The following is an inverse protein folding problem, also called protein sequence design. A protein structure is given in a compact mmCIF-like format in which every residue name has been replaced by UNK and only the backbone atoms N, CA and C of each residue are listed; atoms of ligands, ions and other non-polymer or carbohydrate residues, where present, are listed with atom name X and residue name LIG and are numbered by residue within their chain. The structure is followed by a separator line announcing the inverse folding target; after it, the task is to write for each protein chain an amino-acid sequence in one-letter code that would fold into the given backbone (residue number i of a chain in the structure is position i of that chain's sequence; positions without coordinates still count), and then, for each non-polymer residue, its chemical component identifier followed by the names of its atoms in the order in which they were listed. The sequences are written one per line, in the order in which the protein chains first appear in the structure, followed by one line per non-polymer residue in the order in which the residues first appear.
data_IF_651577596979
#
_entry.id   IF_651577596979
#
_cell.length_a   1.000
_cell.length_b   1.000
_cell.length_c   1.000
_cell.angle_alpha   90.00
_cell.angle_beta   90.00
_cell.angle_gamma   90.00
#
_symmetry.space_group_name_H-M   'P 1'
#
loop_
_entity.id
_entity.type
_entity.pdbx_description
1 polymer ?
#
# COMPACT_ATOMS: atom_id res chain seq x y z
N UNK A 1 -6.04 -27.39 -32.78
CA UNK A 1 -6.56 -26.98 -34.12
C UNK A 1 -6.88 -25.62 -33.87
N UNK A 2 -5.89 -25.10 -34.75
CA UNK A 2 -5.52 -23.82 -33.97
C UNK A 2 -7.36 -23.08 -34.46
N UNK A 3 -8.21 -21.98 -33.75
CA UNK A 3 -8.57 -21.15 -34.00
C UNK A 3 -8.42 -20.34 -35.13
N UNK A 4 -8.98 -20.33 -36.28
CA UNK A 4 -8.33 -19.32 -37.61
C UNK A 4 -8.78 -18.30 -37.43
N UNK A 5 -9.54 -17.55 -36.88
CA UNK A 5 -9.88 -16.04 -36.37
C UNK A 5 -9.16 -14.98 -35.55
N UNK A 6 -8.64 -15.27 -34.90
CA UNK A 6 -7.83 -14.52 -33.41
C UNK A 6 -5.91 -14.42 -33.79
N UNK A 7 -5.68 -13.15 -33.89
CA UNK A 7 -4.61 -12.91 -34.08
C UNK A 7 -3.40 -13.16 -32.98
N UNK A 8 -4.31 -13.99 -31.77
CA UNK A 8 -3.64 -13.48 -30.42
C UNK A 8 -3.69 -15.15 -29.77
N UNK A 9 -3.24 -15.52 -29.01
CA UNK A 9 -3.24 -16.76 -28.51
C UNK A 9 -4.39 -17.24 -27.85
N UNK A 10 -5.03 -18.08 -28.08
CA UNK A 10 -6.92 -18.08 -26.84
C UNK A 10 -6.05 -19.05 -25.99
N UNK A 11 -6.49 -19.05 -24.56
CA UNK A 11 -6.78 -19.96 -23.28
C UNK A 11 -7.85 -21.06 -24.24
N UNK A 12 -7.41 -22.12 -23.80
CA UNK A 12 -8.93 -23.09 -24.47
C UNK A 12 -9.18 -24.04 -23.34
N UNK A 13 -10.26 -24.25 -23.40
CA UNK A 13 -10.53 -25.26 -22.20
C UNK A 13 -11.30 -26.42 -23.12
N UNK A 14 -11.22 -27.52 -22.93
CA UNK A 14 -11.47 -28.80 -23.58
C UNK A 14 -12.04 -29.81 -22.66
N UNK A 15 -13.36 -30.32 -22.57
CA UNK A 15 -13.63 -31.02 -21.47
C UNK A 15 -14.22 -32.32 -21.98
N UNK A 16 -13.80 -33.68 -21.39
CA UNK A 16 -14.58 -35.08 -21.90
C UNK A 16 -15.72 -35.22 -20.77
N UNK A 17 -16.82 -35.42 -20.62
CA UNK A 17 -17.76 -35.82 -19.57
C UNK A 17 -18.07 -37.36 -20.15
N UNK A 18 -18.24 -38.23 -19.23
CA UNK A 18 -19.38 -39.22 -19.15
C UNK A 18 -20.78 -39.30 -18.99
N UNK A 19 -21.77 -39.59 -19.60
CA UNK A 19 -22.83 -39.55 -19.72
C UNK A 19 -23.17 -40.67 -18.55
N UNK A 20 -23.46 -40.22 -17.39
CA UNK A 20 -24.56 -40.62 -16.27
C UNK A 20 -25.79 -40.61 -15.97
N UNK A 21 -26.47 -41.05 -15.72
CA UNK A 21 -28.22 -41.08 -15.43
C UNK A 21 -28.25 -39.18 -15.01
N UNK A 22 -27.20 -38.96 -14.41
CA UNK A 22 -26.94 -37.27 -13.89
C UNK A 22 -27.07 -36.36 -14.73
N UNK A 23 -26.44 -36.57 -16.00
CA UNK A 23 -26.06 -35.94 -17.18
C UNK A 23 -26.93 -36.20 -18.62
N UNK A 24 -28.14 -36.05 -18.68
CA UNK A 24 -29.12 -36.38 -19.23
C UNK A 24 -29.64 -34.86 -20.39
N UNK A 25 -28.37 -34.57 -21.38
CA UNK A 25 -28.56 -33.46 -21.80
C UNK A 25 -27.12 -32.79 -22.79
N UNK A 26 -27.52 -31.26 -23.38
CA UNK A 26 -26.17 -30.35 -23.56
C UNK A 26 -25.85 -29.52 -21.87
N UNK A 27 -24.23 -29.87 -21.11
CA UNK A 27 -23.43 -29.17 -20.60
C UNK A 27 -24.45 -27.72 -20.60
N UNK A 28 -25.33 -27.93 -19.44
CA UNK A 28 -25.78 -26.23 -19.22
C UNK A 28 -24.36 -25.04 -18.52
N UNK A 29 -24.15 -25.72 -17.44
CA UNK A 29 -23.00 -24.52 -17.09
C UNK A 29 -21.55 -25.13 -16.13
N UNK A 30 -20.50 -24.48 -16.78
CA UNK A 30 -19.77 -24.73 -16.44
C UNK A 30 -18.76 -23.89 -15.24
N UNK A 31 -17.72 -24.23 -14.59
CA UNK A 31 -17.32 -22.98 -13.57
C UNK A 31 -15.96 -23.92 -13.77
N UNK A 32 -15.04 -23.14 -13.71
CA UNK A 32 -13.37 -23.65 -13.76
C UNK A 32 -12.53 -22.00 -12.87
N UNK A 33 -11.97 -22.63 -12.01
CA UNK A 33 -10.98 -21.71 -11.38
C UNK A 33 -9.36 -21.84 -12.35
N UNK A 34 -9.26 -20.79 -13.09
CA UNK A 34 -7.89 -20.33 -13.74
C UNK A 34 -7.13 -19.58 -13.42
N UNK A 35 -5.80 -20.02 -13.40
CA UNK A 35 -4.27 -19.10 -12.88
C UNK A 35 -3.80 -18.75 -14.21
N UNK A 36 -3.43 -17.68 -14.39
CA UNK A 36 -2.43 -17.20 -15.71
C UNK A 36 -1.06 -17.60 -15.25
N UNK A 37 -0.14 -18.87 -16.00
CA UNK A 37 1.12 -18.70 -16.40
C UNK A 37 1.65 -17.47 -16.62
N UNK A 38 2.84 -16.88 -16.06
CA UNK A 38 3.44 -15.77 -16.79
C UNK A 38 5.02 -15.63 -16.01
N UNK A 39 5.71 -14.45 -16.43
CA UNK A 39 6.90 -14.42 -15.51
C UNK A 39 6.77 -14.06 -14.38
N UNK A 40 7.38 -14.82 -13.21
CA UNK A 40 6.97 -14.29 -11.53
C UNK A 40 8.83 -13.98 -10.84
N UNK A 41 8.56 -13.76 -10.18
CA UNK A 41 9.65 -13.45 -9.64
C UNK A 41 9.98 -14.38 -8.58
N UNK A 42 11.48 -15.51 -8.59
CA UNK A 42 11.83 -16.30 -7.47
C UNK A 42 12.83 -15.68 -6.36
N UNK A 43 12.36 -15.72 -5.22
CA UNK A 43 12.92 -14.85 -4.06
C UNK A 43 14.43 -15.75 -4.00
N UNK A 44 14.12 -17.15 -4.28
CA UNK A 44 15.43 -18.28 -3.84
C UNK A 44 16.58 -18.44 -5.13
N UNK A 45 16.20 -17.82 -5.96
CA UNK A 45 16.83 -17.80 -7.37
C UNK A 45 17.06 -16.41 -7.98
N UNK A 46 16.68 -15.61 -7.39
CA UNK A 46 16.63 -13.90 -7.92
C UNK A 46 16.29 -13.88 -9.31
N UNK A 47 15.34 -14.74 -9.96
CA UNK A 47 15.19 -14.69 -11.15
C UNK A 47 13.74 -14.66 -11.80
N UNK A 48 13.39 -14.32 -12.55
CA UNK A 48 11.79 -14.55 -13.73
C UNK A 48 11.56 -16.07 -13.47
N UNK A 49 10.69 -16.47 -12.96
CA UNK A 49 10.42 -17.89 -13.91
C UNK A 49 8.93 -18.05 -14.09
N UNK A 50 8.67 -18.94 -15.33
CA UNK A 50 7.18 -18.74 -15.74
C UNK A 50 6.49 -19.80 -14.45
N UNK A 51 5.64 -19.72 -13.86
CA UNK A 51 4.60 -19.77 -13.01
C UNK A 51 3.19 -19.42 -13.13
N UNK A 52 2.07 -19.59 -12.43
CA UNK A 52 1.04 -19.51 -11.78
C UNK A 52 0.98 -18.80 -10.76
N UNK A 53 0.49 -16.89 -10.76
CA UNK A 53 1.16 -15.99 -9.64
C UNK A 53 -0.16 -15.32 -9.27
N UNK A 54 -0.35 -14.90 -8.22
CA UNK A 54 -1.48 -13.78 -7.95
C UNK A 54 -0.83 -12.33 -7.75
N UNK A 55 0.87 -12.56 -7.30
CA UNK A 55 1.30 -11.45 -7.13
C UNK A 55 1.11 -10.19 -7.58
N UNK A 56 1.06 -9.32 -7.58
CA UNK A 56 0.49 -7.91 -7.98
C UNK A 56 2.02 -7.43 -9.44
N UNK A 57 3.28 -7.82 -8.49
CA UNK A 57 4.16 -7.08 -9.82
C UNK A 57 4.13 -8.05 -10.95
N UNK A 58 3.64 -9.43 -11.21
CA UNK A 58 4.22 -9.92 -12.24
C UNK A 58 3.17 -9.98 -12.69
N UNK A 59 2.03 -10.00 -11.99
CA UNK A 59 0.72 -9.08 -13.12
C UNK A 59 0.26 -7.51 -13.77
N UNK A 60 1.50 -7.05 -13.01
CA UNK A 60 1.86 -5.87 -13.72
C UNK A 60 2.55 -5.87 -14.75
N UNK A 61 4.04 -6.25 -14.72
CA UNK A 61 4.84 -6.64 -15.74
C UNK A 61 4.47 -7.09 -17.06
N UNK A 62 2.79 -8.45 -16.85
CA UNK A 62 2.07 -8.71 -17.66
C UNK A 62 1.30 -7.50 -18.62
N UNK A 63 1.08 -6.68 -17.93
CA UNK A 63 0.08 -5.62 -18.26
C UNK A 63 0.96 -4.86 -19.40
N UNK A 64 2.36 -4.69 -19.20
CA UNK A 64 3.41 -4.03 -19.81
C UNK A 64 3.51 -4.54 -21.46
N UNK A 65 3.96 -5.91 -21.17
CA UNK A 65 4.09 -6.76 -21.91
C UNK A 65 3.42 -7.62 -22.90
N UNK A 66 2.31 -7.67 -22.37
CA UNK A 66 1.41 -8.96 -22.93
C UNK A 66 0.89 -8.39 -24.44
N UNK A 67 0.25 -9.63 -25.17
CA UNK A 67 -0.28 -8.93 -26.57
C UNK A 67 -1.36 -8.38 -27.04
N UNK A 68 -1.78 -7.84 -25.59
CA UNK A 68 -3.10 -7.06 -24.80
C UNK A 68 -2.81 -5.58 -25.25
N UNK A 69 -1.66 -5.39 -24.74
CA UNK A 69 -1.16 -4.00 -25.32
C UNK A 69 -0.80 -3.63 -26.22
N UNK A 70 -1.29 -3.12 -27.06
CA UNK A 70 -0.19 -2.62 -28.64
C UNK A 70 0.72 -2.23 -28.58
N UNK A 71 1.55 -1.33 -27.52
CA UNK A 71 2.66 -0.63 -27.42
C UNK A 71 3.39 -1.57 -26.19
N UNK A 72 3.82 -2.56 -26.74
CA UNK A 72 4.64 -3.78 -25.40
C UNK A 72 5.71 -2.83 -25.15
N UNK A 73 6.17 -3.25 -23.89
CA UNK A 73 7.24 -3.16 -23.29
C UNK A 73 8.46 -4.12 -23.24
N UNK A 74 9.48 -4.03 -24.16
CA UNK A 74 10.59 -4.69 -23.88
C UNK A 74 11.21 -4.93 -22.79
N UNK A 75 12.18 -5.99 -22.46
CA UNK A 75 12.58 -5.88 -20.48
C UNK A 75 13.64 -4.62 -20.33
N UNK A 76 14.06 -4.33 -21.31
CA UNK A 76 14.75 -2.94 -20.93
C UNK A 76 14.33 -1.71 -21.00
N UNK A 77 13.06 -1.95 -21.01
CA UNK A 77 12.14 -0.39 -20.81
C UNK A 77 11.22 -0.76 -19.30
N UNK A 78 11.81 -1.70 -18.64
CA UNK A 78 11.58 -1.78 -17.77
C UNK A 78 12.49 -2.00 -16.26
N UNK A 79 12.05 -1.77 -15.34
CA UNK A 79 12.80 -1.75 -14.19
C UNK A 79 12.83 -2.88 -13.28
N UNK A 80 13.21 -3.94 -13.41
CA UNK A 80 13.45 -5.44 -13.41
C UNK A 80 13.63 -5.10 -11.66
N UNK A 81 14.52 -4.63 -11.64
CA UNK A 81 15.26 -4.69 -10.26
C UNK A 81 14.15 -3.79 -8.80
N UNK A 82 13.64 -2.87 -9.46
CA UNK A 82 12.33 -2.17 -8.68
C UNK A 82 11.29 -3.09 -8.54
N UNK A 83 10.71 -3.73 -9.97
CA UNK A 83 9.64 -4.75 -9.75
C UNK A 83 10.39 -6.11 -9.20
N UNK A 84 11.00 -6.88 -8.63
CA UNK A 84 11.90 -7.88 -7.85
C UNK A 84 11.69 -7.50 -6.22
N UNK A 85 11.91 -6.09 -5.68
CA UNK A 85 11.87 -5.43 -4.62
C UNK A 85 10.05 -5.48 -5.00
N UNK A 86 9.67 -4.82 -5.26
CA UNK A 86 8.13 -4.74 -5.02
C UNK A 86 7.44 -6.31 -5.05
N UNK A 87 7.69 -6.73 -5.93
CA UNK A 87 7.50 -8.35 -5.73
C UNK A 87 7.80 -9.26 -4.13
N UNK A 88 9.08 -8.71 -4.23
CA UNK A 88 9.14 -9.52 -2.33
C UNK A 88 8.38 -8.74 -1.30
N UNK A 89 8.00 -7.39 -1.30
CA UNK A 89 7.48 -6.45 -0.65
C UNK A 89 5.69 -6.91 -0.44
N UNK A 90 5.22 -7.07 -1.95
CA UNK A 90 3.92 -7.91 -1.79
C UNK A 90 4.24 -9.32 -1.20
N UNK A 91 5.10 -10.11 -1.25
CA UNK A 91 4.96 -11.00 -0.36
C UNK A 91 4.89 -11.81 0.70
N UNK A 92 6.00 -10.41 1.25
CA UNK A 92 6.07 -10.26 2.92
C UNK A 92 4.76 -9.86 3.25
N UNK A 93 4.33 -8.90 2.88
CA UNK A 93 2.91 -8.22 2.83
C UNK A 93 1.79 -9.60 2.78
N UNK A 94 2.34 -10.13 2.25
CA UNK A 94 0.89 -11.56 1.45
C UNK A 94 -0.25 -10.37 0.76
N UNK A 95 0.27 -9.77 -0.26
CA UNK A 95 -0.79 -9.24 -1.04
C UNK A 95 -0.72 -9.68 -2.40
N UNK A 96 -2.01 -10.05 -2.92
CA UNK A 96 -2.16 -10.50 -4.13
C UNK A 96 -3.63 -9.56 -4.95
N UNK A 97 -3.17 -9.55 -6.26
CA UNK A 97 -4.36 -9.14 -7.32
C UNK A 97 -5.25 -10.15 -8.20
N UNK A 98 -6.30 -10.63 -7.80
CA UNK A 98 -7.26 -11.50 -8.78
C UNK A 98 -8.49 -10.77 -9.05
N UNK A 99 -8.34 -9.87 -9.44
CA UNK A 99 -9.13 -9.06 -10.22
C UNK A 99 -9.39 -9.48 -12.11
N UNK A 100 -10.99 -9.52 -11.97
CA UNK A 100 -11.44 -10.53 -13.44
C UNK A 100 -11.30 -9.09 -14.43
N UNK A 101 -10.43 -8.73 -15.66
CA UNK A 101 -10.98 -8.12 -16.35
C UNK A 101 -12.10 -8.69 -17.48
N UNK A 102 -13.19 -8.76 -17.51
CA UNK A 102 -14.20 -8.58 -18.31
C UNK A 102 -15.10 -7.68 -19.47
N UNK A 103 -14.79 -6.59 -18.37
CA UNK A 103 -15.79 -5.61 -19.20
C UNK A 103 -15.42 -4.61 -20.38
N UNK A 104 -16.14 -4.85 -21.22
CA UNK A 104 -15.61 -3.56 -21.95
C UNK A 104 -15.43 -1.97 -21.61
N UNK A 105 -14.49 -1.35 -21.81
CA UNK A 105 -14.07 -0.35 -21.36
C UNK A 105 -12.95 -0.23 -20.41
N UNK A 106 -12.51 -0.91 -19.60
CA UNK A 106 -11.70 -1.13 -18.66
C UNK A 106 -10.02 -0.24 -19.25
N UNK A 107 -9.37 0.81 -19.31
CA UNK A 107 -8.42 1.07 -19.87
C UNK A 107 -7.06 0.02 -19.62
N UNK A 108 -6.16 0.44 -19.83
CA UNK A 108 -4.82 -0.61 -19.60
C UNK A 108 -4.03 0.60 -18.42
N UNK A 109 -4.30 1.80 -18.48
CA UNK A 109 -3.89 2.50 -17.40
C UNK A 109 -4.85 2.40 -16.20
N UNK A 110 -6.37 2.35 -16.28
CA UNK A 110 -6.55 1.96 -15.10
C UNK A 110 -6.14 0.32 -14.50
N UNK A 111 -6.46 -0.99 -15.55
CA UNK A 111 -6.19 -1.92 -14.98
C UNK A 111 -4.50 -2.00 -14.42
N UNK A 112 -3.50 -1.30 -14.88
CA UNK A 112 -2.14 -1.23 -14.35
C UNK A 112 -2.65 -0.42 -13.08
N UNK A 113 -3.32 0.26 -12.57
CA UNK A 113 -3.34 1.02 -11.27
C UNK A 113 -4.31 0.33 -10.89
N UNK A 114 -4.92 -0.07 -10.70
CA UNK A 114 -5.69 -1.51 -9.50
C UNK A 114 -5.05 -2.67 -9.60
N UNK A 115 -3.65 -2.86 -10.45
CA UNK A 115 -3.06 -4.01 -10.08
C UNK A 115 -1.64 -3.18 -9.39
N UNK A 116 -1.45 -2.06 -9.46
CA UNK A 116 -0.44 -1.49 -8.59
C UNK A 116 -0.93 -1.21 -7.37
N UNK A 117 -2.55 -0.87 -7.01
CA UNK A 117 -2.72 -0.25 -6.23
C UNK A 117 -3.02 -1.11 -5.30
N UNK A 118 -3.41 -2.56 -5.39
CA UNK A 118 -3.42 -3.74 -4.40
C UNK A 118 -2.06 -4.02 -4.06
N UNK A 119 -0.94 -3.89 -4.59
CA UNK A 119 0.13 -4.13 -4.13
C UNK A 119 0.62 -2.61 -3.47
N UNK A 120 -0.37 -2.12 -3.07
CA UNK A 120 0.37 -1.07 -1.83
C UNK A 120 1.18 -0.20 -3.14
N UNK A 121 1.09 0.03 -4.09
CA UNK A 121 2.15 0.87 -5.11
C UNK A 121 1.28 1.55 -6.55
N UNK A 122 1.62 2.75 -7.09
CA UNK A 122 1.60 2.94 -7.77
C UNK A 122 2.15 3.05 -9.47
N UNK A 123 1.41 3.02 -10.15
CA UNK A 123 2.89 3.17 -11.56
C UNK A 123 3.55 4.46 -11.79
N UNK A 124 4.42 3.99 -11.99
CA UNK A 124 5.48 5.46 -12.35
C UNK A 124 6.31 4.87 -13.84
N UNK A 125 6.84 6.05 -14.65
CA UNK A 125 7.35 5.77 -15.84
C UNK A 125 8.32 7.10 -16.14
N UNK A 126 9.46 6.84 -15.96
CA UNK A 126 10.57 8.00 -16.08
C UNK A 126 11.22 8.65 -17.36
N UNK A 127 10.28 8.78 -18.23
CA UNK A 127 10.33 8.57 -19.68
C UNK A 127 11.43 7.64 -20.41
N UNK A 128 12.14 6.73 -19.54
CA UNK A 128 12.83 5.37 -20.06
C UNK A 128 12.14 4.40 -19.73
N UNK A 129 12.12 3.83 -18.77
CA UNK A 129 11.54 2.71 -18.08
C UNK A 129 10.33 2.57 -17.36
N UNK A 130 9.57 1.91 -17.45
CA UNK A 130 8.41 1.79 -16.59
C UNK A 130 8.98 0.99 -15.23
N UNK A 131 7.77 1.48 -14.10
CA UNK A 131 8.22 1.25 -12.48
C UNK A 131 6.99 1.20 -11.82
N UNK A 132 7.33 1.22 -10.50
CA UNK A 132 6.31 1.93 -9.64
C UNK A 132 6.75 2.29 -8.16
N UNK A 133 5.75 3.14 -8.10
CA UNK A 133 6.30 3.96 -6.63
C UNK A 133 5.75 2.96 -5.49
N UNK A 134 6.43 2.54 -4.38
CA UNK A 134 6.03 1.44 -3.63
C UNK A 134 5.43 2.66 -2.17
N UNK A 135 4.18 2.48 -1.67
CA UNK A 135 3.88 2.90 -0.60
C UNK A 135 4.27 1.97 0.86
N UNK A 136 5.76 2.74 1.34
CA UNK A 136 6.84 1.80 2.36
C UNK A 136 7.48 2.51 2.99
N UNK A 137 7.79 2.45 4.43
CA UNK A 137 8.69 3.08 5.39
C UNK A 137 9.68 2.58 4.62
N UNK A 138 10.23 4.00 4.38
CA UNK A 138 11.83 3.98 4.02
C UNK A 138 12.71 5.01 4.64
N UNK A 139 14.11 4.21 5.35
CA UNK A 139 14.74 5.35 5.77
C UNK A 139 15.70 6.22 5.28
N UNK A 140 15.92 6.20 3.50
CA UNK A 140 16.32 7.06 2.89
C UNK A 140 16.05 8.72 2.52
N UNK A 141 16.27 9.55 3.53
CA UNK A 141 15.84 10.88 2.99
C UNK A 141 16.47 11.45 1.62
N UNK A 142 15.84 11.75 0.72
CA UNK A 142 16.78 11.80 -0.60
C UNK A 142 17.00 13.49 -0.74
N UNK A 143 16.11 14.69 -0.10
CA UNK A 143 15.92 15.99 -0.32
C UNK A 143 15.14 16.47 1.15
N UNK A 144 16.14 17.73 1.00
CA UNK A 144 16.20 18.47 1.99
C UNK A 144 14.80 19.51 1.73
N UNK A 145 13.46 19.83 2.57
CA UNK A 145 13.17 21.59 2.17
C UNK A 145 12.90 22.39 3.35
N UNK A 146 13.31 23.66 3.00
CA UNK A 146 13.65 24.90 3.72
C UNK A 146 12.89 26.13 3.22
N UNK A 147 12.89 27.03 4.17
CA UNK A 147 12.54 28.33 3.25
C UNK A 147 13.61 28.81 2.97
N UNK A 148 15.00 28.22 2.64
CA UNK A 148 16.28 28.70 2.18
C UNK A 148 15.69 28.01 0.37
N UNK A 149 15.35 27.26 0.22
CA UNK A 149 15.89 26.48 -1.04
C UNK A 149 14.70 26.61 -1.64
N UNK A 150 13.29 27.13 -0.93
CA UNK A 150 11.51 26.81 -1.39
C UNK A 150 10.79 28.23 -0.88
N UNK A 151 10.03 28.14 -2.14
CA UNK A 151 9.18 29.30 -1.40
C UNK A 151 7.48 28.80 -1.93
N UNK A 152 6.63 29.89 -1.84
CA UNK A 152 4.98 29.25 -1.80
C UNK A 152 4.97 27.82 -0.57
N UNK A 153 4.91 28.17 -0.08
CA UNK A 153 4.94 27.33 1.09
C UNK A 153 2.90 27.13 1.05
N UNK A 154 2.40 26.23 1.17
CA UNK A 154 0.90 25.68 1.39
C UNK A 154 0.42 24.87 2.15
N UNK A 155 -0.08 24.57 3.25
CA UNK A 155 -0.83 23.44 3.64
C UNK A 155 -2.02 23.26 3.78
N UNK A 156 -2.48 22.07 3.12
CA UNK A 156 -4.07 22.01 3.04
C UNK A 156 -4.12 20.89 4.06
N UNK A 157 -5.26 21.03 4.59
CA UNK A 157 -5.80 20.07 5.66
C UNK A 157 -7.19 19.78 5.40
N UNK A 158 -7.41 18.47 5.11
CA UNK A 158 -9.11 18.15 4.67
C UNK A 158 -9.74 17.68 6.01
N UNK A 159 -10.54 18.35 6.48
CA UNK A 159 -11.75 17.84 7.50
C UNK A 159 -13.50 17.19 7.33
N UNK A 160 -13.19 15.99 7.17
CA UNK A 160 -14.43 15.35 6.76
C UNK A 160 -14.86 14.18 7.87
N UNK A 161 -15.30 14.61 7.92
CA UNK A 161 -16.53 13.61 8.81
C UNK A 161 -16.21 12.09 8.61
N UNK A 162 -15.43 11.44 9.27
CA UNK A 162 -15.38 9.77 8.95
C UNK A 162 -16.22 9.03 9.21
N UNK A 163 -16.75 7.83 8.43
CA UNK A 163 -17.64 6.95 9.02
C UNK A 163 -17.57 6.41 9.76
N UNK A 164 -18.58 5.83 10.25
CA UNK A 164 -18.48 4.87 11.48
C UNK A 164 -17.54 3.67 11.12
N UNK A 165 -17.89 2.96 9.72
CA UNK A 165 -17.92 1.94 9.32
C UNK A 165 -17.79 2.09 7.93
N UNK A 166 -16.66 0.97 7.15
CA UNK A 166 -16.79 0.87 5.62
C UNK A 166 -17.59 -0.17 5.64
N UNK A 167 -17.88 -0.56 4.25
CA UNK A 167 -18.13 -1.81 3.46
C UNK A 167 -17.48 -1.90 2.48
N UNK A 168 -16.65 -3.00 2.33
CA UNK A 168 -15.97 -3.52 1.39
C UNK A 168 -16.80 -4.52 0.56
N UNK A 169 -16.86 -4.39 -0.62
CA UNK A 169 -17.45 -5.60 -1.30
C UNK A 169 -16.39 -6.12 -2.24
N UNK A 170 -16.73 -7.04 -2.43
CA UNK A 170 -15.73 -8.23 -2.75
C UNK A 170 -15.79 -9.74 -2.94
N UNK A 171 -14.86 -10.44 -3.94
CA UNK A 171 -15.40 -11.98 -4.68
C UNK A 171 -14.64 -12.78 -3.29
N UNK A 172 -15.41 -13.62 -2.90
CA UNK A 172 -14.81 -14.46 -1.51
C UNK A 172 -14.63 -15.70 -2.14
N UNK A 173 -13.13 -15.48 -1.95
CA UNK A 173 -12.25 -16.85 -2.18
C UNK A 173 -12.39 -18.40 -1.30
N UNK A 174 -12.97 -18.00 -0.48
CA UNK A 174 -13.40 -18.90 0.46
C UNK A 174 -15.02 -19.87 -0.06
N UNK A 175 -15.72 -19.01 -0.52
CA UNK A 175 -16.87 -19.12 -0.70
C UNK A 175 -17.23 -18.78 -2.52
N UNK A 176 -16.64 -19.75 -3.10
CA UNK A 176 -16.58 -19.69 -4.72
C UNK A 176 -16.87 -18.98 -4.83
N UNK A 177 -15.84 -17.83 -5.10
CA UNK A 177 -15.99 -16.22 -4.92
C UNK A 177 -17.42 -15.42 -5.46
N UNK A 178 -18.17 -15.60 -4.77
CA UNK A 178 -19.30 -15.39 -4.86
C UNK A 178 -19.28 -13.67 -4.25
N UNK A 179 -19.89 -13.24 -4.64
CA UNK A 179 -20.07 -11.43 -3.99
C UNK A 179 -20.18 -11.34 -2.54
N UNK A 180 -19.70 -10.93 -1.63
CA UNK A 180 -19.25 -10.88 -0.20
C UNK A 180 -19.33 -9.46 -0.49
N UNK A 181 -19.63 -8.74 1.07
CA UNK A 181 -19.59 -7.33 1.80
C UNK A 181 -18.86 -7.66 3.40
N UNK A 182 -17.56 -6.77 3.17
CA UNK A 182 -16.99 -6.82 5.15
C UNK A 182 -17.33 -5.48 5.51
N UNK A 183 -17.93 -5.85 6.73
CA UNK A 183 -18.28 -4.44 7.02
C UNK A 183 -16.84 -4.54 8.39
N UNK A 184 -15.93 -3.16 7.85
CA UNK A 184 -15.15 -2.70 8.80
C UNK A 184 -15.45 -1.18 9.63
N UNK A 185 -15.80 -1.83 10.84
CA UNK A 185 -15.54 -0.59 11.62
C UNK A 185 -14.55 0.12 11.91
N UNK A 186 -15.05 1.25 12.09
CA UNK A 186 -13.90 2.54 12.24
C UNK A 186 -12.86 2.35 13.49
N UNK A 187 -11.49 1.67 13.47
CA UNK A 187 -10.80 1.46 14.51
C UNK A 187 -10.73 2.48 15.55
N UNK A 188 -11.01 1.85 17.12
CA UNK A 188 -11.18 3.24 18.21
C UNK A 188 -12.78 3.25 18.17
N UNK A 189 -13.61 3.35 17.19
CA UNK A 189 -15.36 3.62 17.75
C UNK A 189 -16.25 2.08 17.93
N UNK A 190 -16.75 2.64 19.10
CA UNK A 190 -17.59 1.84 20.36
C UNK A 190 -18.82 1.85 20.27
N UNK A 191 -19.33 2.79 19.17
CA UNK A 191 -20.67 2.87 19.01
C UNK A 191 -21.84 2.11 17.69
N UNK A 192 -23.10 2.71 17.82
CA UNK A 192 -23.45 2.11 16.79
C UNK A 192 -23.13 2.76 15.10
N UNK A 193 -23.34 1.42 14.32
CA UNK A 193 -22.84 1.84 12.86
C UNK A 193 -24.18 2.54 12.80
N UNK A 194 -24.13 4.22 12.36
CA UNK A 194 -25.28 4.87 11.51
C UNK A 194 -24.70 5.65 10.55
N UNK A 195 -23.61 5.76 10.25
CA UNK A 195 -22.85 6.32 9.08
C UNK A 195 -21.88 5.23 8.37
N UNK A 196 -22.37 4.96 7.00
CA UNK A 196 -21.42 4.16 6.32
C UNK A 196 -21.16 4.29 4.98
N UNK A 197 -19.84 4.26 4.54
CA UNK A 197 -19.44 4.62 3.04
C UNK A 197 -19.33 2.91 2.27
N UNK A 198 -19.28 3.13 0.89
CA UNK A 198 -18.34 1.95 0.42
C UNK A 198 -17.09 2.14 0.13
N UNK A 199 -16.46 1.75 0.02
CA UNK A 199 -14.84 1.09 0.00
C UNK A 199 -14.39 0.75 -0.69
N UNK A 200 -14.45 0.61 -2.26
CA UNK A 200 -13.51 -0.19 -3.22
C UNK A 200 -12.33 -0.32 -3.34
N UNK A 201 -12.27 -1.75 -2.93
CA UNK A 201 -10.90 -2.60 -3.49
C UNK A 201 -10.37 -3.48 -4.33
N UNK A 202 -10.77 -3.04 -5.22
CA UNK A 202 -10.70 -4.15 -6.31
C UNK A 202 -9.41 -5.09 -6.73
N UNK A 203 -10.13 -6.40 -7.24
CA UNK A 203 -9.18 -7.64 -7.20
C UNK A 203 -8.56 -8.09 -5.72
N UNK A 204 -8.91 -7.69 -4.54
CA UNK A 204 -9.26 -8.41 -3.45
C UNK A 204 -9.92 -9.61 -3.28
N UNK A 205 -9.77 -11.25 -3.15
CA UNK A 205 -10.59 -11.84 -2.93
C UNK A 205 -10.67 -12.48 -1.54
N UNK A 206 -9.39 -12.84 -0.66
CA UNK A 206 -9.44 -12.95 0.36
C UNK A 206 -9.52 -11.54 1.57
N UNK A 207 -10.85 -12.54 2.69
CA UNK A 207 -11.69 -11.43 3.35
C UNK A 207 -10.81 -10.93 4.66
N UNK A 208 -9.60 -11.36 5.28
CA UNK A 208 -8.28 -10.76 6.02
C UNK A 208 -7.49 -10.01 5.32
N UNK A 209 -7.33 -10.56 4.11
CA UNK A 209 -6.33 -8.56 3.22
C UNK A 209 -7.43 -7.70 2.94
N UNK A 210 -8.98 -8.07 2.60
CA UNK A 210 -9.92 -6.78 2.63
C UNK A 210 -9.79 -6.24 4.32
N UNK A 211 -9.65 -6.86 4.88
CA UNK A 211 -9.89 -6.28 5.96
C UNK A 211 -8.62 -5.32 6.90
N UNK A 212 -7.29 -6.04 6.44
CA UNK A 212 -5.92 -4.92 6.90
C UNK A 212 -6.25 -3.98 5.67
N UNK A 213 -6.08 -3.68 4.73
CA UNK A 213 -5.99 -2.80 3.33
C UNK A 213 -7.13 -1.80 4.14
N UNK A 214 -8.31 -2.12 4.37
CA UNK A 214 -9.53 -1.08 4.76
C UNK A 214 -9.29 -0.47 5.69
N UNK A 215 -8.29 -1.39 6.97
CA UNK A 215 -8.24 -0.97 8.25
C UNK A 215 -7.13 -0.13 7.83
N UNK A 216 -5.93 -0.18 6.95
CA UNK A 216 -4.90 0.77 6.41
C UNK A 216 -5.55 2.06 6.03
N UNK A 217 -6.60 2.26 5.29
CA UNK A 217 -7.18 3.20 4.39
C UNK A 217 -7.54 4.39 5.93
N UNK A 218 -8.38 3.70 6.88
CA UNK A 218 -8.64 4.80 8.38
C UNK A 218 -7.67 5.67 8.71
N UNK A 219 -6.13 4.52 8.52
CA UNK A 219 -4.90 5.27 9.02
C UNK A 219 -4.38 5.98 8.61
N UNK A 220 -4.57 6.18 6.41
CA UNK A 220 -3.98 6.93 6.12
C UNK A 220 -4.90 8.18 6.49
N UNK A 221 -6.26 8.22 6.27
CA UNK A 221 -7.31 9.29 7.01
C UNK A 221 -6.77 10.09 8.05
N UNK A 222 -6.47 9.03 8.78
CA UNK A 222 -5.83 9.57 10.17
C UNK A 222 -4.26 10.37 10.29
N UNK A 223 -3.25 9.67 9.80
CA UNK A 223 -2.06 10.32 10.04
C UNK A 223 -1.69 11.01 8.26
N UNK A 224 -2.24 10.79 7.11
CA UNK A 224 -2.20 11.82 6.49
C UNK A 224 -3.13 12.33 6.00
N UNK A 225 -3.84 12.94 6.67
CA UNK A 225 -4.70 14.25 6.62
C UNK A 225 -4.14 15.71 5.45
N UNK A 226 -2.90 16.29 5.84
CA UNK A 226 -2.64 17.16 5.40
C UNK A 226 -1.78 16.92 4.04
N UNK A 227 -2.09 17.64 3.00
CA UNK A 227 -1.29 18.24 1.88
C UNK A 227 -0.46 19.20 1.94
N UNK A 228 1.07 19.41 1.56
CA UNK A 228 1.87 20.29 1.80
C UNK A 228 2.01 20.36 -0.02
N UNK A 229 1.75 21.88 -0.35
CA UNK A 229 2.88 22.29 -1.38
C UNK A 229 3.72 23.21 -1.44
N UNK A 230 4.70 22.78 -2.21
CA UNK A 230 5.78 23.86 -1.91
C UNK A 230 6.58 24.08 -3.51
N UNK A 231 6.88 25.11 -4.25
CA UNK A 231 7.89 25.47 -5.27
C UNK A 231 9.15 25.70 -4.59
N UNK A 232 9.81 24.57 -5.43
CA UNK A 232 11.63 24.39 -5.44
C UNK A 232 12.06 24.80 -6.53
N UNK A 233 13.44 24.99 -6.61
CA UNK A 233 14.12 25.28 -7.90
C UNK A 233 14.61 23.86 -8.43
N UNK A 234 14.17 23.95 -9.75
CA UNK A 234 14.42 22.04 -10.06
C UNK A 234 15.62 21.86 -10.27
N UNK A 235 17.33 22.92 -10.05
CA UNK A 235 18.10 22.72 -10.27
C UNK A 235 19.18 22.24 -8.96
N UNK A 236 18.30 22.75 -7.90
CA UNK A 236 18.19 22.11 -6.13
C UNK A 236 17.67 20.87 -5.96
N UNK A 237 16.72 20.42 -6.86
CA UNK A 237 15.48 19.19 -6.32
C UNK A 237 16.21 18.24 -6.81
N UNK A 238 16.45 16.97 -5.88
CA UNK A 238 17.00 15.71 -5.70
C UNK A 238 16.09 14.73 -6.00
N UNK A 239 14.96 15.06 -5.30
CA UNK A 239 13.88 14.12 -5.37
C UNK A 239 12.76 14.06 -6.00
N UNK A 240 12.83 12.50 -6.48
CA UNK A 240 11.05 12.35 -7.63
C UNK A 240 9.89 12.06 -6.65
N UNK A 241 9.47 12.01 -7.56
CA UNK A 241 7.74 11.11 -6.98
C UNK A 241 8.12 9.93 -6.64
N UNK A 242 7.48 9.54 -5.25
CA UNK A 242 8.05 8.36 -4.30
C UNK A 242 8.74 8.44 -3.54
N UNK A 243 9.53 9.60 -3.51
CA UNK A 243 10.89 9.73 -2.72
C UNK A 243 10.83 10.53 -1.31
N UNK A 244 11.27 10.03 -0.01
CA UNK A 244 11.31 10.28 1.29
C UNK A 244 11.89 11.86 1.22
N UNK A 245 11.07 12.77 2.00
CA UNK A 245 12.19 14.16 1.71
C UNK A 245 11.77 15.20 3.44
N UNK A 246 12.66 15.58 3.93
CA UNK A 246 12.92 16.16 5.63
C UNK A 246 12.46 17.86 5.04
N UNK A 247 11.26 18.03 5.43
CA UNK A 247 10.72 19.14 5.21
C UNK A 247 10.84 19.67 7.11
N UNK A 248 11.77 21.25 6.92
CA UNK A 248 11.71 22.09 8.50
C UNK A 248 11.11 23.65 7.68
N UNK A 249 10.05 24.05 8.68
CA UNK A 249 9.76 25.41 8.06
C UNK A 249 9.11 25.73 9.38
N UNK A 250 9.51 27.08 9.63
CA UNK A 250 8.70 27.83 10.31
C UNK A 250 7.41 28.31 10.91
N UNK A 251 6.48 28.10 10.19
CA UNK A 251 5.18 28.22 10.02
C UNK A 251 4.21 26.64 10.61
N UNK A 252 5.64 25.34 10.16
CA UNK A 252 5.00 24.26 11.12
C UNK A 252 4.83 24.18 12.22
N UNK A 253 6.57 24.79 12.64
CA UNK A 253 6.80 24.62 13.82
C UNK A 253 7.62 25.90 13.90
N UNK A 254 8.07 26.89 15.29
CA UNK A 254 8.30 27.60 15.05
C UNK A 254 9.79 27.36 15.76
N UNK A 255 9.64 26.55 16.68
CA UNK A 255 11.01 25.67 17.06
C UNK A 255 12.06 25.38 15.74
N UNK A 256 11.34 25.28 14.95
CA UNK A 256 12.21 24.52 13.51
C UNK A 256 12.60 26.30 12.59
N UNK A 257 13.86 26.01 12.37
CA UNK A 257 15.02 27.04 12.05
C UNK A 257 15.75 26.72 11.42
N UNK A 258 16.30 27.60 10.46
CA UNK A 258 17.46 26.86 8.91
C UNK A 258 18.60 28.08 8.76
N UNK A 259 19.31 27.34 8.32
CA UNK A 259 21.38 28.28 8.48
C UNK A 259 21.53 27.89 7.12
N UNK A 260 22.41 28.61 6.99
CA UNK A 260 23.22 28.34 5.79
C UNK A 260 24.70 28.80 6.51
N UNK A 261 25.43 27.16 5.91
CA UNK A 261 26.95 27.66 6.79
C UNK A 261 27.96 28.12 5.95
N UNK A 262 28.35 29.05 7.20
CA UNK A 262 29.55 30.20 6.63
C UNK A 262 30.89 29.78 6.54
N UNK A 263 31.32 28.60 7.45
CA UNK A 263 32.56 28.07 7.56
C UNK A 263 32.27 27.25 8.61
N UNK A 264 32.91 26.01 8.63
CA UNK A 264 33.38 24.90 9.76
C UNK A 264 34.68 24.98 10.18
N UNK A 265 34.69 24.69 11.73
CA UNK A 265 36.35 24.59 11.96
C UNK A 265 35.87 23.28 12.94
N UNK A 266 36.61 22.16 12.82
CA UNK A 266 36.23 20.80 13.32
C UNK A 266 35.08 20.51 13.76
N UNK A 267 34.12 20.97 14.93
CA UNK A 267 32.98 20.59 15.54
C UNK A 267 32.28 22.03 15.94
N UNK A 268 32.56 23.04 15.47
CA UNK A 268 32.08 24.62 15.27
C UNK A 268 31.49 24.89 13.83
N UNK A 269 30.41 25.15 14.31
CA UNK A 269 29.64 25.67 12.89
C UNK A 269 28.95 26.87 13.21
N UNK A 270 29.47 27.71 11.96
CA UNK A 270 29.33 29.28 11.73
C UNK A 270 28.04 29.50 10.72
N UNK A 271 26.95 30.05 11.24
CA UNK A 271 25.90 29.80 10.38
C UNK A 271 25.77 31.90 10.16
N UNK A 272 24.77 31.60 8.60
CA UNK A 272 24.66 33.52 8.17
C UNK A 272 23.07 33.79 9.05
N UNK A 273 22.86 33.46 9.82
CA UNK A 273 21.14 33.99 10.90
C UNK A 273 21.95 33.70 12.36
N UNK A 274 21.15 33.95 13.02
CA UNK A 274 21.25 34.11 14.54
C UNK A 274 20.11 32.80 14.36
N UNK A 275 20.53 32.01 15.73
CA UNK A 275 19.32 30.60 15.87
C UNK A 275 19.10 31.02 17.01
N UNK A 276 18.00 30.78 17.23
CA UNK A 276 17.12 30.62 18.78
C UNK A 276 17.46 29.66 19.64
N UNK A 277 17.88 29.29 20.66
CA UNK A 277 17.65 28.16 21.67
C UNK A 277 17.48 28.43 23.02
N UNK A 278 16.15 27.68 23.33
CA UNK A 278 15.36 27.64 24.35
C UNK A 278 16.24 26.87 25.16
N UNK A 279 15.92 27.77 26.53
CA UNK A 279 16.51 26.13 28.05
C UNK A 279 15.80 25.07 28.26
N UNK A 280 16.91 24.19 28.43
CA UNK A 280 15.92 22.67 28.98
C UNK A 280 15.84 21.77 27.61
N UNK A 281 16.04 22.23 26.32
CA UNK A 281 15.51 21.31 25.20
C UNK A 281 16.82 21.22 24.50
N UNK A 282 17.15 19.80 24.14
CA UNK A 282 18.22 19.41 23.44
C UNK A 282 17.93 19.72 21.88
N UNK A 283 18.64 19.96 21.29
CA UNK A 283 19.04 20.59 19.53
C UNK A 283 19.59 19.85 18.71
N UNK A 284 19.28 19.79 17.71
CA UNK A 284 20.20 19.08 16.70
C UNK A 284 20.39 19.74 15.11
N UNK A 285 21.22 19.43 14.45
CA UNK A 285 21.29 19.92 13.05
C UNK A 285 21.34 18.90 11.84
N UNK A 286 20.41 18.97 11.16
CA UNK A 286 20.04 17.90 10.34
C UNK A 286 20.70 18.42 8.95
N UNK A 287 21.93 17.87 7.84
CA UNK A 287 22.20 18.54 6.88
C UNK A 287 22.43 17.33 6.15
N UNK A 288 22.92 17.06 5.16
CA UNK A 288 22.83 16.33 3.87
C UNK A 288 24.95 16.60 3.66
N UNK A 289 25.21 15.35 3.65
CA UNK A 289 26.51 15.06 3.15
C UNK A 289 26.50 13.78 2.12
N UNK A 290 27.32 14.71 1.08
CA UNK A 290 27.69 14.06 -0.10
C UNK A 290 28.88 13.66 -0.42
N UNK A 291 29.00 12.46 -0.70
CA UNK A 291 30.60 11.04 -0.95
C UNK A 291 31.44 11.87 -2.02
N UNK A 292 32.45 12.28 -1.61
CA UNK A 292 33.53 12.52 -2.77
C UNK A 292 33.97 11.13 -3.32
N UNK A 293 32.73 11.21 -5.05
CA UNK A 293 33.44 9.89 -5.70
C UNK A 293 34.81 10.37 -6.69
N UNK A 294 35.52 9.31 -7.24
CA UNK A 294 36.15 9.66 -7.57
C UNK A 294 35.27 10.20 -9.51
N UNK A 295 36.54 11.09 -10.76
CA UNK A 295 36.34 11.80 -11.53
C UNK A 295 35.60 10.11 -12.64
N UNK A 296 35.75 9.15 -12.47
CA UNK A 296 35.21 8.14 -13.21
C UNK A 296 33.87 7.42 -13.10
N UNK A 297 32.94 7.79 -11.81
CA UNK A 297 32.05 7.54 -11.39
C UNK A 297 30.71 8.87 -11.00
N UNK A 298 29.94 8.20 -11.27
CA UNK A 298 28.61 9.38 -11.52
C UNK A 298 28.33 10.22 -10.07
N UNK A 299 28.68 11.47 -9.72
CA UNK A 299 28.42 11.80 -8.34
C UNK A 299 27.77 11.74 -7.58
N UNK A 300 27.59 11.86 -6.39
CA UNK A 300 26.76 11.25 -5.63
C UNK A 300 25.78 13.03 -5.78
N UNK A 301 24.78 12.78 -6.08
CA UNK A 301 23.51 13.88 -6.14
C UNK A 301 22.52 13.85 -5.49
N UNK A 302 22.27 12.63 -4.28
CA UNK A 302 21.46 12.20 -3.44
C UNK A 302 21.84 12.35 -1.99
N UNK A 303 23.48 12.36 -1.59
CA UNK A 303 23.64 12.13 -0.30
C UNK A 303 23.14 11.35 0.61
N UNK A 304 23.76 11.92 2.01
CA UNK A 304 22.66 11.32 3.10
C UNK A 304 22.79 12.20 4.22
N UNK A 305 21.36 12.13 4.49
CA UNK A 305 20.94 13.50 5.33
C UNK A 305 20.97 12.06 6.81
N UNK A 306 22.43 13.44 7.70
CA UNK A 306 22.40 12.96 8.84
C UNK A 306 22.34 14.09 10.10
N UNK A 307 21.89 13.50 11.68
CA UNK A 307 21.77 14.53 12.56
C UNK A 307 22.64 14.35 13.35
N UNK A 308 22.78 16.04 13.80
CA UNK A 308 24.08 15.68 14.84
C UNK A 308 23.89 16.65 16.27
N UNK A 309 23.58 16.16 17.36
CA UNK A 309 23.40 17.10 18.37
C UNK A 309 23.76 18.12 19.08
N UNK A 310 23.21 19.54 18.67
CA UNK A 310 23.94 20.04 19.42
C UNK A 310 23.94 20.69 20.78
N UNK A 311 24.77 21.11 22.26
CA UNK A 311 24.82 21.48 23.51
C UNK A 311 23.79 22.51 22.90
N UNK A 312 23.01 22.77 24.23
CA UNK A 312 22.09 24.07 24.39
C UNK A 312 23.00 24.90 25.26
N UNK A 313 22.94 26.09 24.67
CA UNK A 313 23.62 27.27 25.19
C UNK A 313 22.19 28.41 25.53
N UNK A 314 21.44 29.01 26.06
CA UNK A 314 20.46 29.38 25.56
C UNK A 314 20.84 30.87 25.03
N UNK A 315 19.84 31.62 24.18
CA UNK A 315 19.84 33.12 23.51
C UNK A 315 20.18 32.66 21.90
N UNK A 316 20.39 33.19 21.59
CA UNK A 316 20.32 33.92 20.04
C UNK A 316 22.02 33.29 19.48
N UNK A 317 23.06 32.89 19.48
CA UNK A 317 24.14 32.74 18.64
C UNK A 317 23.68 32.11 17.02
N UNK A 318 25.04 32.59 16.75
CA UNK A 318 25.36 32.12 14.99
C UNK A 318 26.66 30.85 14.95
N UNK A 319 27.06 30.79 16.19
CA UNK A 319 28.06 29.59 16.65
C UNK A 319 27.46 28.22 17.40
N UNK A 320 27.48 27.17 16.84
CA UNK A 320 26.85 26.10 17.08
C UNK A 320 27.90 25.08 17.24
N UNK A 321 28.68 24.58 18.31
CA UNK A 321 29.12 23.38 18.51
C UNK A 321 28.60 22.25 18.33
N UNK A 322 28.75 21.06 17.08
CA UNK A 322 28.52 19.99 17.61
C UNK A 322 29.08 18.94 18.31
N UNK A 323 28.16 18.08 18.97
CA UNK A 323 28.66 17.07 19.96
C UNK A 323 28.58 15.70 19.23
N UNK A 324 29.25 14.43 19.73
CA UNK A 324 29.46 13.45 18.62
C UNK A 324 30.45 12.33 17.91
N UNK A 325 30.56 11.74 17.18
CA UNK A 325 31.33 11.35 16.42
C UNK A 325 30.77 10.97 14.51
N UNK A 326 31.43 11.73 13.59
CA UNK A 326 30.73 11.44 12.11
C UNK A 326 31.02 12.77 11.92
N UNK A 327 30.91 12.74 10.31
CA UNK A 327 30.62 14.31 9.43
C UNK A 327 30.09 15.25 10.10
N UNK A 328 30.65 16.03 9.48
CA UNK A 328 29.86 17.66 9.78
C UNK A 328 29.81 18.15 8.08
N UNK A 329 28.55 19.25 8.30
CA UNK A 329 28.52 19.71 7.00
C UNK A 329 29.41 20.44 6.75
N UNK A 330 29.44 21.07 5.31
CA UNK A 330 30.40 21.95 4.33
C UNK A 330 30.39 23.29 4.65
N UNK A 331 30.64 24.15 4.33
CA UNK A 331 30.84 25.29 3.52
C UNK A 331 29.61 25.65 2.73
N UNK A 332 29.01 26.70 2.71
CA UNK A 332 27.43 26.76 2.12
C UNK A 332 26.13 25.97 2.18
N UNK A 333 26.65 24.81 2.72
CA UNK A 333 25.29 23.87 3.24
C UNK A 333 24.20 24.27 3.47
N UNK A 334 22.86 24.05 3.40
CA UNK A 334 21.98 24.55 4.20
C UNK A 334 21.78 23.33 5.48
N UNK A 335 21.64 23.44 6.52
CA UNK A 335 21.35 22.90 8.02
C UNK A 335 19.89 23.28 8.23
N UNK A 336 19.22 22.39 8.60
CA UNK A 336 17.71 22.30 9.36
C UNK A 336 18.41 21.88 10.94
N UNK A 337 17.93 23.17 11.86
CA UNK A 337 17.91 23.29 13.14
C UNK A 337 16.84 22.95 14.12
N UNK A 338 16.51 22.27 15.16
CA UNK A 338 14.99 22.51 16.20
C UNK A 338 15.29 21.36 17.26
N UNK A 339 14.48 21.21 17.46
CA UNK A 339 14.34 20.37 19.16
C UNK A 339 14.77 19.14 18.55
N UNK A 340 15.53 17.89 19.16
CA UNK A 340 15.67 16.44 18.91
C UNK A 340 14.48 15.97 18.63
N UNK A 341 13.91 15.42 17.75
CA UNK A 341 12.43 14.57 17.42
C UNK A 341 11.59 15.66 16.47
N UNK A 342 11.88 16.85 16.41
CA UNK A 342 10.98 17.56 15.72
C UNK A 342 11.84 18.69 15.03
N UNK A 343 12.91 18.60 14.78
CA UNK A 343 13.87 19.12 13.74
C UNK A 343 13.44 19.19 12.25
N UNK A 344 12.83 18.63 11.69
CA UNK A 344 11.88 18.10 10.40
C UNK A 344 10.68 17.59 10.48
N UNK A 345 10.30 17.85 9.61
CA UNK A 345 8.52 16.66 9.12
C UNK A 345 9.23 15.63 8.21
N UNK A 346 9.05 14.76 7.92
CA UNK A 346 9.25 13.65 7.29
C UNK A 346 8.44 13.13 6.17
N UNK A 347 8.05 13.84 4.66
CA UNK A 347 7.01 13.52 4.29
C UNK A 347 7.46 12.65 2.71
N UNK A 348 6.78 12.14 2.07
CA UNK A 348 7.06 11.06 0.97
C UNK A 348 6.06 12.14 -0.18
N UNK A 349 7.25 12.25 -1.58
CA UNK A 349 6.43 12.92 -3.03
C UNK A 349 5.25 12.33 -3.25
N UNK A 350 4.47 12.85 -3.08
CA UNK A 350 3.03 12.38 -4.06
C UNK A 350 2.93 13.11 -5.56
N UNK A 351 3.60 14.01 -5.72
CA UNK A 351 3.80 14.56 -7.14
C UNK A 351 4.67 15.66 -7.53
N UNK A 352 5.42 15.78 -8.59
CA UNK A 352 6.15 16.79 -9.02
C UNK A 352 5.36 17.36 -10.24
N UNK A 353 5.20 18.85 -9.95
CA UNK A 353 4.66 19.37 -11.53
C UNK A 353 5.62 20.40 -12.16
N UNK A 354 6.00 20.67 -12.91
CA UNK A 354 6.99 20.81 -13.61
C UNK A 354 6.07 22.68 -14.21
N UNK A 355 6.89 23.81 -13.54
CA UNK A 355 6.42 25.47 -13.71
C UNK A 355 7.20 25.84 -14.90
N UNK A 356 6.37 27.06 -15.40
CA UNK A 356 8.01 27.82 -16.19
C UNK A 356 8.91 28.01 -15.31
N UNK A 357 10.16 28.47 -15.96
CA UNK A 357 11.33 28.93 -15.41
C UNK A 357 12.21 27.89 -14.50
N UNK A 358 12.13 27.00 -15.19
CA UNK A 358 12.97 25.97 -14.24
C UNK A 358 12.62 25.31 -12.77
N UNK A 359 11.76 25.79 -12.47
CA UNK A 359 10.86 25.59 -10.82
C UNK A 359 10.09 23.94 -10.85
N UNK A 360 9.91 23.58 -9.72
CA UNK A 360 8.72 22.45 -9.82
C UNK A 360 7.68 22.40 -7.70
N UNK A 361 6.86 22.40 -8.34
CA UNK A 361 6.10 22.62 -7.86
C UNK A 361 5.76 21.07 -7.07
N UNK A 362 6.26 20.63 -5.59
CA UNK A 362 6.50 19.39 -5.14
C UNK A 362 5.28 19.78 -4.10
N UNK A 363 4.32 18.35 -4.33
CA UNK A 363 3.34 18.16 -3.61
C UNK A 363 3.72 17.02 -2.47
N UNK A 364 3.67 17.03 -1.25
CA UNK A 364 4.01 15.98 -0.31
C UNK A 364 2.93 15.79 0.65
N UNK A 365 3.04 14.35 1.40
CA UNK A 365 2.15 14.10 2.42
C UNK A 365 3.17 13.56 3.80
N UNK A 366 2.80 13.52 4.61
CA UNK A 366 3.46 12.65 6.06
C UNK A 366 3.82 11.37 5.53
N UNK A 367 5.02 10.79 5.67
CA UNK A 367 5.21 9.28 5.76
C UNK A 367 4.45 8.83 6.31
N UNK A 368 4.23 8.90 7.79
CA UNK A 368 3.97 8.35 8.90
C UNK A 368 3.94 6.84 8.98
N UNK A 369 5.09 6.44 9.23
CA UNK A 369 5.15 4.73 9.22
C UNK A 369 4.74 4.35 10.53
N UNK A 370 3.82 5.15 11.53
CA UNK A 370 3.29 4.22 12.58
C UNK A 370 1.80 3.97 11.50
N UNK A 371 1.66 4.19 10.38
CA UNK A 371 0.41 3.37 9.38
C UNK A 371 0.44 1.60 9.41
N UNK A 372 1.68 1.75 8.55
CA UNK A 372 2.46 0.35 8.72
C UNK A 372 2.16 -0.38 9.78
N UNK A 373 2.89 0.19 11.19
CA UNK A 373 2.84 -0.92 12.16
C UNK A 373 1.46 -0.99 13.07
N UNK A 374 0.19 0.24 12.71
CA UNK A 374 -0.73 -0.29 13.32
C UNK A 374 -1.79 -1.27 12.35
N UNK A 375 -1.19 -1.19 11.22
CA UNK A 375 -1.66 -2.17 10.14
C UNK A 375 -1.27 -3.79 10.33
N UNK A 376 -0.12 -3.36 10.62
CA UNK A 376 0.77 -4.95 10.80
C UNK A 376 0.07 -5.55 12.22
N UNK A 377 0.04 -4.56 13.17
CA UNK A 377 -0.52 -5.15 14.62
C UNK A 377 -1.79 -5.29 14.98
N UNK A 378 -2.84 -5.06 13.25
CA UNK A 378 -4.05 -5.29 13.71
C UNK A 378 -4.69 -7.12 13.93
N UNK A 379 -5.29 -6.99 14.47
CA UNK A 379 -5.71 -8.31 14.58
C UNK A 379 -7.30 -8.70 13.74
N UNK A 380 -7.10 -9.49 12.59
CA UNK A 380 -7.89 -9.79 11.89
C UNK A 380 -9.00 -10.45 12.29
N UNK A 381 -10.40 -10.43 12.38
CA UNK A 381 -11.26 -11.08 12.94
C UNK A 381 -11.32 -12.36 11.85
N UNK A 382 -12.17 -13.31 12.40
CA UNK A 382 -12.27 -14.41 11.70
C UNK A 382 -13.82 -14.08 10.70
N UNK A 383 -13.31 -14.82 9.51
CA UNK A 383 -14.22 -14.49 8.29
C UNK A 383 -15.17 -16.35 8.42
N UNK A 384 -16.56 -16.21 8.20
CA UNK A 384 -17.16 -16.82 7.54
C UNK A 384 -17.95 -16.65 6.28
N UNK A 385 -17.71 -16.99 5.36
CA UNK A 385 -18.35 -16.89 3.88
C UNK A 385 -19.56 -17.60 3.44
N UNK A 386 -20.06 -18.04 4.79
CA UNK A 386 -21.31 -19.06 4.27
C UNK A 386 -22.49 -17.40 4.87
N UNK A 387 -23.61 -17.39 3.75
CA UNK A 387 -24.48 -16.49 3.05
C UNK A 387 -25.52 -17.08 4.38
N UNK A 388 -26.06 -16.64 5.09
CA UNK A 388 -27.15 -17.14 6.02
C UNK A 388 -26.66 -16.86 7.88
N UNK A 389 -27.59 -16.61 8.62
CA UNK A 389 -27.72 -16.68 9.95
C UNK A 389 -26.57 -17.95 10.42
N UNK A 390 -25.45 -17.57 11.44
CA UNK A 390 -25.30 -18.99 12.06
C UNK A 390 -26.39 -19.77 12.64
N UNK A 391 -26.79 -20.59 12.45
CA UNK A 391 -27.40 -21.44 13.33
C UNK A 391 -25.84 -21.62 14.41
N UNK A 392 -26.19 -21.03 15.47
CA UNK A 392 -25.15 -21.53 16.74
C UNK A 392 -25.69 -23.06 16.63
N UNK A 393 -24.71 -24.04 16.87
CA UNK A 393 -24.83 -25.38 16.81
C UNK A 393 -25.06 -25.32 18.60
N UNK A 394 -26.83 -25.30 18.16
CA UNK A 394 -26.94 -26.08 19.53
C UNK A 394 -26.74 -27.56 19.67
N UNK A 395 -25.30 -27.96 20.33
CA UNK A 395 -24.85 -28.57 20.67
C UNK A 395 -25.65 -29.42 22.09
N UNK A 396 -27.06 -29.22 21.72
CA UNK A 396 -28.00 -30.42 22.13
C UNK A 396 -28.28 -31.54 21.24
N UNK A 397 -27.42 -32.50 21.26
CA UNK A 397 -27.41 -33.83 21.01
C UNK A 397 -29.03 -34.08 20.60
N UNK A 398 -29.12 -34.56 19.53
CA UNK A 398 -30.62 -34.83 19.14
C UNK A 398 -31.12 -35.72 20.77
N UNK A 399 -31.83 -35.57 21.62
CA UNK A 399 -31.79 -36.65 22.49
C UNK A 399 -32.21 -38.00 21.48
N UNK A 400 -31.24 -38.96 22.48
CA UNK A 400 -31.24 -40.31 21.33
C UNK A 400 -32.50 -41.05 20.79
N UNK A 401 -32.67 -42.12 19.97
CA UNK A 401 -34.29 -42.16 19.18
C UNK A 401 -34.77 -43.15 20.26
N UNK A 402 -35.64 -42.54 20.61
CA UNK A 402 -36.67 -44.06 21.80
C UNK A 402 -37.22 -44.62 20.98
N UNK A 403 -37.33 -45.70 20.36
CA UNK A 403 -38.28 -46.21 20.11
C UNK A 403 -39.84 -46.60 20.54
N UNK A 404 -41.07 -45.81 20.16
CA UNK A 404 -42.24 -45.58 20.50
C UNK A 404 -42.99 -47.35 20.45
N UNK A 405 -41.93 -48.55 19.98
CA UNK A 405 -42.78 -49.25 20.10
C UNK A 405 -42.31 -50.15 18.59
N UNK A 406 -42.57 -51.76 19.10
CA UNK A 406 -41.96 -52.23 18.07
C UNK A 406 -42.79 -53.19 17.66
N UNK A 407 -43.59 -53.22 15.97
CA UNK A 407 -44.70 -53.65 15.51
C UNK A 407 -44.17 -55.01 15.00
N UNK A 408 -44.48 -56.09 15.53
CA UNK A 408 -43.78 -57.20 14.58
C UNK A 408 -45.33 -57.27 13.90
N UNK A 409 -46.11 -57.53 12.71
CA UNK A 409 -46.81 -58.06 12.09
C UNK A 409 -46.68 -59.54 11.28
N UNK A 410 -47.16 -60.25 11.53
CA UNK A 410 -46.50 -61.84 10.57
C UNK A 410 -47.05 -61.08 8.83
N UNK A 411 -46.44 -61.63 8.25
CA UNK A 411 -46.86 -61.13 6.79
C UNK A 411 -47.90 -62.06 6.33
N UNK A 412 -48.58 -60.70 5.78
CA UNK A 412 -49.81 -61.13 5.44
C UNK A 412 -51.17 -60.34 6.28
N UNK A 413 -51.58 -59.15 6.05
CA UNK A 413 -52.58 -58.66 6.41
C UNK A 413 -52.57 -57.08 6.12
N UNK A 414 -53.25 -56.70 4.79
CA UNK A 414 -53.35 -55.74 4.19
C UNK A 414 -54.07 -54.17 5.25
N UNK A 415 -53.69 -53.25 5.04
CA UNK A 415 -54.33 -51.94 5.46
C UNK A 415 -54.97 -51.68 6.46
N UNK A 416 -55.16 -50.70 6.92
CA UNK A 416 -55.96 -49.16 7.93
C UNK A 416 -55.27 -48.21 8.05
N UNK A 417 -54.77 -47.46 7.53
CA UNK A 417 -54.51 -46.19 8.07
C UNK A 417 -53.96 -45.70 9.63
N UNK A 418 -52.89 -45.02 9.19
CA UNK A 418 -52.42 -44.12 10.82
C UNK A 418 -51.83 -42.98 10.33
N UNK A 419 -52.69 -41.78 10.50
CA UNK A 419 -52.57 -40.69 10.25
C UNK A 419 -50.71 -40.06 11.05
N UNK A 420 -49.83 -39.57 10.58
CA UNK A 420 -48.81 -39.23 11.35
C UNK A 420 -48.95 -38.31 12.31
N UNK A 421 -50.21 -37.50 13.39
CA UNK A 421 -49.49 -36.68 14.32
C UNK A 421 -48.55 -35.96 14.77
N UNK A 422 -48.22 -34.66 14.32
CA UNK A 422 -47.19 -34.40 14.71
C UNK A 422 -46.46 -33.79 16.03
N UNK A 423 -45.92 -34.44 16.49
CA UNK A 423 -45.23 -33.88 18.31
C UNK A 423 -45.37 -32.51 18.63
N UNK A 424 -45.89 -31.86 19.18
CA UNK A 424 -45.72 -30.51 19.69
C UNK A 424 -44.78 -30.39 20.77
N UNK A 425 -43.90 -29.34 19.79
CA UNK A 425 -42.59 -28.80 21.28
C UNK A 425 -43.05 -28.42 22.28
N UNK A 426 -42.34 -28.49 23.42
CA UNK A 426 -42.42 -28.28 24.70
C UNK A 426 -40.60 -27.79 25.09
#
# INVERSE_FOLDING_TARGET
MGCRGYPYPLALVAIRVKATHQLSGALDNFRALVARRCLDWDHGTGTWIERPTSNPASLFRVALQAPFNPRRQRDDQIDQDLLADWHEFCRSKQLHCNRVLDQDGTTLREARAEIAAAGRASPRHDGRKWGVVIDRPEGLIVDHISPRNSWDFNLRRTYTEKPHAWIVPFNDEENDFREARRVLRRPGYEGDITLTEELSLPGLTNAGIVWREATRRFHEAEHRPDVIEVTQDGLLRAATRGDKVALNHYVLRHTQQVGRVRSVSDQLVELNNLITLSEGASYVLRFRVYESRPPHMLPDTIGQSLVRPVPTTPGETVLLTMTGTGPGPAADDIVHCGIMGEDSFDLVVTNIEATTDQCAIVRAVATADIIDELTDATVIPAWDGRIGAEIAENTTTPSAPRFAGISSAPAGAEDAGAELIPAKRG
#
